data_IF_280103167761
#
_entry.id   IF_280103167761
#
_cell.length_a   1.000
_cell.length_b   1.000
_cell.length_c   1.000
_cell.angle_alpha   90.00
_cell.angle_beta   90.00
_cell.angle_gamma   90.00
#
_symmetry.space_group_name_H-M   'P 1'
#
loop_
_entity.id
_entity.type
_entity.pdbx_description
1 polymer ?
#
# COMPACT_ATOMS: atom_id res chain seq x y z
N UNK A 1 -18.59 -15.48 -11.31
CA UNK A 1 -20.29 -15.80 -10.80
C UNK A 1 -19.99 -14.25 -10.08
N UNK A 2 -20.48 -13.04 -10.42
CA UNK A 2 -20.37 -11.66 -9.92
C UNK A 2 -21.52 -10.89 -9.46
N UNK A 3 -22.79 -11.83 -8.73
CA UNK A 3 -23.93 -11.29 -8.30
C UNK A 3 -23.73 -11.60 -6.84
N UNK A 4 -22.60 -12.21 -6.09
CA UNK A 4 -23.08 -12.60 -4.72
C UNK A 4 -21.96 -11.50 -3.77
N UNK A 5 -21.13 -11.25 -4.73
CA UNK A 5 -20.02 -9.79 -4.24
C UNK A 5 -20.90 -8.81 -3.90
N UNK A 6 -21.92 -8.19 -4.35
CA UNK A 6 -22.73 -6.93 -4.93
C UNK A 6 -23.92 -6.82 -3.84
N UNK A 7 -23.98 -7.78 -2.90
CA UNK A 7 -25.24 -8.15 -1.49
C UNK A 7 -24.46 -8.00 -0.60
N UNK A 8 -23.07 -7.91 -0.04
CA UNK A 8 -22.88 -8.16 0.91
C UNK A 8 -22.45 -6.57 0.98
N UNK A 9 -21.65 -5.92 0.28
CA UNK A 9 -21.00 -4.31 0.64
C UNK A 9 -22.48 -3.49 0.85
N UNK A 10 -23.66 -3.47 0.46
CA UNK A 10 -24.64 -3.12 0.52
C UNK A 10 -25.28 -2.83 2.07
N UNK A 11 -24.22 -3.96 2.99
CA UNK A 11 -25.48 -4.22 4.94
C UNK A 11 -24.06 -3.90 5.66
N UNK A 12 -23.28 -2.83 5.27
CA UNK A 12 -22.81 -2.60 6.86
C UNK A 12 -21.57 -1.04 6.17
N UNK A 13 -22.41 -0.16 6.21
CA UNK A 13 -21.45 1.12 6.44
C UNK A 13 -21.13 1.68 7.27
N UNK A 14 -20.09 1.29 8.01
CA UNK A 14 -18.86 2.23 8.92
C UNK A 14 -17.58 1.87 8.65
N UNK A 15 -17.32 1.86 7.61
CA UNK A 15 -15.12 1.51 7.67
C UNK A 15 -14.78 3.49 7.85
N UNK A 16 -14.56 3.64 8.95
CA UNK A 16 -13.97 4.98 8.92
C UNK A 16 -12.14 4.69 8.71
N UNK A 17 -11.72 5.04 7.22
CA UNK A 17 -10.51 5.22 6.91
C UNK A 17 -9.60 6.31 7.21
N UNK A 18 -8.91 6.42 8.33
CA UNK A 18 -7.56 7.44 8.58
C UNK A 18 -6.52 7.17 7.36
N UNK A 19 -6.29 8.34 6.73
CA UNK A 19 -5.61 8.63 5.64
C UNK A 19 -4.21 9.30 6.50
N UNK A 20 -3.04 8.42 6.12
CA UNK A 20 -1.82 9.29 6.23
C UNK A 20 -0.56 8.15 5.72
N UNK A 21 -0.44 9.36 4.53
CA UNK A 21 0.80 9.87 4.05
C UNK A 21 1.06 9.92 2.93
N UNK A 22 2.09 11.01 2.58
CA UNK A 22 3.01 11.86 1.41
C UNK A 22 2.86 13.62 2.33
N UNK A 23 1.76 14.10 2.65
CA UNK A 23 2.54 15.73 3.43
C UNK A 23 2.55 15.61 4.49
N UNK A 24 2.56 14.56 5.69
CA UNK A 24 3.43 14.01 6.70
C UNK A 24 4.79 14.23 6.66
N UNK A 25 5.67 13.17 6.05
CA UNK A 25 6.63 13.36 5.34
C UNK A 25 7.49 15.03 5.04
N UNK A 26 6.94 15.94 4.55
CA UNK A 26 7.71 17.51 4.68
C UNK A 26 7.42 18.40 5.60
N UNK A 27 6.08 17.84 6.74
CA UNK A 27 6.06 18.38 8.15
C UNK A 27 7.06 18.47 8.99
N UNK A 28 7.28 16.82 9.40
CA UNK A 28 7.82 16.68 10.03
C UNK A 28 9.73 17.22 9.78
N UNK A 29 10.24 17.12 8.58
CA UNK A 29 11.37 17.92 8.62
C UNK A 29 12.20 18.65 8.88
N UNK A 30 11.14 19.36 9.94
CA UNK A 30 11.28 21.04 10.91
C UNK A 30 11.46 20.49 12.76
N UNK A 31 12.12 19.81 12.90
CA UNK A 31 11.44 19.50 14.41
C UNK A 31 12.71 18.26 14.98
N UNK A 32 13.94 18.53 14.92
CA UNK A 32 15.08 17.43 15.54
C UNK A 32 14.60 16.96 16.79
N UNK A 33 13.89 15.92 16.72
CA UNK A 33 13.94 14.98 18.13
C UNK A 33 14.88 13.80 18.10
N UNK A 34 16.30 14.18 18.67
CA UNK A 34 16.57 13.01 19.02
C UNK A 34 15.86 11.80 20.23
N UNK A 35 16.02 10.69 19.60
CA UNK A 35 15.98 9.98 20.55
C UNK A 35 16.55 8.64 20.53
N UNK A 36 17.95 9.47 21.37
CA UNK A 36 19.12 8.22 21.51
C UNK A 36 18.34 7.33 22.08
N UNK A 37 18.63 5.60 22.15
CA UNK A 37 18.60 5.00 22.36
C UNK A 37 19.80 4.79 23.55
N UNK A 38 19.12 5.31 24.78
CA UNK A 38 19.84 4.46 26.34
C UNK A 38 18.26 4.81 26.95
N UNK A 39 18.16 3.65 27.92
CA UNK A 39 17.47 3.88 29.09
C UNK A 39 16.06 3.04 28.72
N UNK A 40 15.79 1.80 28.90
CA UNK A 40 14.87 1.23 29.79
C UNK A 40 15.94 -0.57 30.51
N UNK A 41 16.27 -0.42 31.23
CA UNK A 41 16.50 -1.19 32.18
C UNK A 41 16.04 -1.57 33.16
N UNK A 42 15.26 -2.34 34.23
CA UNK A 42 14.07 -2.22 35.02
C UNK A 42 13.05 -1.50 35.49
N UNK A 43 11.99 -2.08 35.23
CA UNK A 43 11.09 -1.87 36.63
C UNK A 43 9.50 -2.11 36.50
N UNK A 44 9.09 -3.55 36.50
CA UNK A 44 7.59 -3.48 36.36
C UNK A 44 6.93 -2.86 37.26
N UNK A 45 6.37 -1.62 37.30
CA UNK A 45 4.83 -1.61 37.80
C UNK A 45 4.76 0.42 37.65
N UNK A 46 3.58 0.48 36.90
CA UNK A 46 3.25 2.10 36.95
C UNK A 46 4.05 2.60 35.65
N UNK A 47 3.13 2.41 34.44
CA UNK A 47 2.62 2.99 33.34
C UNK A 47 1.43 3.60 33.92
N UNK A 48 1.43 5.10 34.58
CA UNK A 48 0.21 5.59 34.52
C UNK A 48 -0.15 5.89 33.25
N UNK A 49 -1.40 5.87 32.72
CA UNK A 49 -2.02 5.85 31.45
C UNK A 49 -1.91 7.52 31.34
N UNK A 50 -0.72 7.90 31.06
CA UNK A 50 -0.72 9.09 30.41
C UNK A 50 -2.13 9.68 30.02
N UNK A 51 -2.97 10.68 30.54
CA UNK A 51 -4.44 10.91 30.06
C UNK A 51 -4.47 11.37 28.36
N UNK A 52 -4.98 10.09 27.31
CA UNK A 52 -5.03 10.64 26.10
C UNK A 52 -5.27 11.90 25.97
N UNK A 53 -4.57 12.13 25.02
CA UNK A 53 -4.92 13.86 24.41
C UNK A 53 -6.08 13.91 24.04
N UNK A 54 -7.12 14.47 24.22
CA UNK A 54 -8.29 14.65 23.03
C UNK A 54 -8.24 14.69 22.11
N UNK A 55 -7.83 13.83 21.04
CA UNK A 55 -7.64 14.30 19.55
C UNK A 55 -8.80 14.17 18.61
N UNK A 56 -8.84 15.62 17.85
CA UNK A 56 -10.15 16.03 17.48
C UNK A 56 -9.59 15.30 16.42
N UNK A 57 -10.63 14.69 15.09
CA UNK A 57 -10.10 14.09 13.60
C UNK A 57 -11.90 14.84 13.24
N UNK A 58 -11.43 15.39 12.00
CA UNK A 58 -12.48 15.69 11.32
C UNK A 58 -12.24 15.07 9.46
N UNK A 59 -13.18 14.43 8.58
CA UNK A 59 -12.93 14.05 7.30
C UNK A 59 -12.54 15.53 6.25
N UNK A 60 -11.48 14.64 6.02
CA UNK A 60 -11.13 15.29 4.84
C UNK A 60 -12.36 16.01 3.30
N UNK A 61 -12.98 16.98 3.26
CA UNK A 61 -14.00 17.24 2.71
C UNK A 61 -13.23 17.36 1.23
N UNK A 62 -11.63 18.10 1.55
CA UNK A 62 -11.06 18.10 0.08
C UNK A 62 -10.94 16.82 -0.62
N UNK A 63 -10.44 15.67 -0.11
CA UNK A 63 -9.98 14.69 -0.31
C UNK A 63 -11.14 13.65 -0.81
N UNK A 64 -12.15 14.32 0.20
CA UNK A 64 -13.23 13.10 -0.75
C UNK A 64 -13.60 13.91 -1.97
N UNK A 65 -14.24 15.15 -1.84
CA UNK A 65 -14.51 16.05 -3.08
C UNK A 65 -14.00 15.57 -4.58
N UNK A 66 -12.28 15.25 -4.08
CA UNK A 66 -11.60 15.23 -5.25
C UNK A 66 -11.84 13.54 -6.25
N UNK A 67 -12.23 12.61 -5.05
CA UNK A 67 -11.90 11.38 -5.59
C UNK A 67 -13.74 11.06 -5.79
N UNK A 68 -14.51 11.85 -5.42
CA UNK A 68 -15.83 11.78 -5.78
C UNK A 68 -16.31 12.68 -7.55
N UNK A 69 -15.40 13.61 -7.41
CA UNK A 69 -15.34 14.19 -8.56
C UNK A 69 -14.75 13.77 -10.13
N UNK A 70 -13.95 12.77 -9.54
CA UNK A 70 -13.11 12.22 -10.32
C UNK A 70 -13.46 10.46 -11.04
N UNK A 71 -14.31 10.46 -9.94
CA UNK A 71 -14.65 8.36 -10.11
C UNK A 71 -16.21 8.38 -10.59
N UNK A 72 -16.86 9.37 -10.14
CA UNK A 72 -18.20 9.51 -10.76
C UNK A 72 -18.16 10.53 -11.95
N UNK A 73 -17.62 11.40 -12.63
CA UNK A 73 -17.48 11.84 -14.03
C UNK A 73 -17.98 11.14 -14.79
N UNK A 74 -17.94 9.79 -15.25
CA UNK A 74 -18.14 9.12 -16.02
C UNK A 74 -17.89 9.57 -17.49
N UNK A 75 -16.81 10.57 -17.49
CA UNK A 75 -16.18 10.84 -18.89
C UNK A 75 -15.47 9.50 -19.73
N UNK A 76 -14.69 8.81 -18.68
CA UNK A 76 -14.10 7.72 -19.37
C UNK A 76 -14.71 6.98 -18.74
N UNK A 77 -14.78 5.72 -19.21
CA UNK A 77 -15.19 4.31 -18.89
C UNK A 77 -14.32 3.30 -18.36
N UNK A 78 -13.25 3.92 -18.23
CA UNK A 78 -11.67 2.83 -18.43
C UNK A 78 -11.24 3.63 -16.64
N UNK A 79 -11.57 4.70 -16.36
CA UNK A 79 -11.50 5.68 -14.71
C UNK A 79 -11.69 4.68 -13.75
N UNK A 80 -11.03 4.87 -12.87
CA UNK A 80 -11.38 4.65 -11.18
C UNK A 80 -12.60 4.95 -10.58
N UNK A 81 -13.47 4.55 -10.01
CA UNK A 81 -14.25 4.52 -10.04
C UNK A 81 -14.64 4.36 -8.20
N UNK A 82 -13.53 3.77 -7.84
CA UNK A 82 -13.50 3.20 -6.22
C UNK A 82 -12.75 1.61 -6.21
N UNK A 83 -12.14 1.52 -4.84
CA UNK A 83 -11.02 0.38 -4.82
C UNK A 83 -10.30 0.15 -3.68
N UNK A 84 -9.45 -0.61 -3.04
CA UNK A 84 -9.25 -0.67 -1.90
C UNK A 84 -7.78 -0.11 -1.99
N UNK A 85 -6.95 -0.26 -0.99
CA UNK A 85 -5.46 0.67 -0.69
C UNK A 85 -5.50 2.11 -0.50
N UNK A 86 -5.28 2.57 -1.61
CA UNK A 86 -4.45 4.55 -1.55
C UNK A 86 -3.73 4.65 -1.07
N UNK A 87 -2.24 3.99 -1.24
CA UNK A 87 -0.95 4.61 -0.88
C UNK A 87 -0.91 5.31 -1.68
N UNK A 88 0.15 6.34 -1.16
CA UNK A 88 0.97 7.38 -2.19
C UNK A 88 2.27 7.97 -1.95
N UNK A 89 2.42 8.17 -3.16
CA UNK A 89 4.09 8.79 -3.15
C UNK A 89 4.00 10.14 -3.75
N UNK A 90 5.03 11.80 -3.76
CA UNK A 90 5.45 12.56 -4.25
C UNK A 90 6.41 12.06 -5.49
N UNK A 91 6.33 12.52 -6.51
CA UNK A 91 7.21 12.28 -8.09
C UNK A 91 7.84 13.48 -7.66
N UNK A 92 9.44 13.31 -8.58
CA UNK A 92 10.35 14.27 -8.77
C UNK A 92 9.63 15.40 -9.25
N UNK A 93 8.50 15.63 -10.41
CA UNK A 93 8.25 16.61 -11.62
C UNK A 93 6.96 17.30 -10.40
N UNK A 94 6.60 16.81 -8.89
CA UNK A 94 5.71 17.23 -8.33
C UNK A 94 4.11 16.85 -8.44
N UNK A 95 3.68 16.05 -9.09
CA UNK A 95 2.91 15.26 -9.57
C UNK A 95 2.54 14.46 -8.36
N UNK A 96 1.71 13.46 -7.74
CA UNK A 96 1.70 12.67 -6.71
C UNK A 96 0.92 11.27 -7.15
N UNK A 97 1.61 10.37 -7.46
CA UNK A 97 1.15 8.80 -7.79
C UNK A 97 0.00 8.25 -6.47
N UNK A 98 -1.32 7.88 -6.74
CA UNK A 98 -1.72 7.07 -5.86
C UNK A 98 -1.76 5.66 -6.37
N UNK A 99 -1.54 4.96 -5.50
CA UNK A 99 -1.74 3.00 -6.00
C UNK A 99 -2.63 2.58 -5.52
N UNK A 100 -3.49 1.95 -6.17
CA UNK A 100 -4.55 0.85 -5.61
C UNK A 100 -4.52 -0.78 -5.84
N UNK A 101 -4.99 -1.03 -4.95
CA UNK A 101 -5.17 -2.75 -5.30
C UNK A 101 -6.38 -2.94 -6.10
N UNK A 102 -7.20 -4.08 -5.65
CA UNK A 102 -8.43 -3.70 -5.79
C UNK A 102 -9.71 -2.88 -6.44
N UNK A 103 -9.50 -2.25 -7.71
CA UNK A 103 -10.10 -1.43 -8.24
C UNK A 103 -11.41 -1.86 -9.11
N UNK A 104 -12.28 -1.25 -8.73
CA UNK A 104 -13.29 -1.26 -9.99
C UNK A 104 -13.23 0.13 -10.79
N UNK A 105 -13.60 -0.20 -12.35
CA UNK A 105 -13.80 1.01 -13.30
C UNK A 105 -15.14 1.31 -13.69
N UNK A 106 -15.41 2.02 -14.39
CA UNK A 106 -16.62 2.05 -15.57
C UNK A 106 -17.66 3.10 -15.13
N UNK A 107 -18.87 3.17 -15.23
CA UNK A 107 -19.91 4.17 -15.12
C UNK A 107 -20.40 3.87 -13.58
N UNK A 108 -20.66 4.79 -12.80
CA UNK A 108 -21.36 4.95 -11.56
C UNK A 108 -22.88 5.73 -12.13
N UNK A 109 -23.85 5.27 -11.63
CA UNK A 109 -25.14 6.01 -11.67
C UNK A 109 -24.94 7.34 -10.96
N UNK A 110 -25.94 7.93 -11.00
CA UNK A 110 -26.70 9.46 -10.45
C UNK A 110 -26.80 8.91 -8.91
N UNK A 111 -27.36 8.19 -8.71
CA UNK A 111 -27.50 7.32 -7.00
C UNK A 111 -26.44 6.78 -6.46
N UNK A 112 -24.77 7.13 -6.49
CA UNK A 112 -23.59 6.63 -6.99
C UNK A 112 -23.71 4.90 -6.68
N UNK A 113 -24.09 4.36 -7.06
CA UNK A 113 -24.38 2.88 -7.65
C UNK A 113 -23.65 2.57 -8.73
N UNK A 114 -23.24 1.51 -8.93
CA UNK A 114 -22.36 0.86 -9.91
C UNK A 114 -23.64 -0.50 -10.53
N UNK A 115 -23.69 -0.27 -11.67
CA UNK A 115 -24.45 -1.19 -12.89
C UNK A 115 -23.40 -2.86 -12.66
N UNK A 116 -24.14 -3.78 -12.69
CA UNK A 116 -23.50 -4.79 -12.90
C UNK A 116 -22.88 -4.85 -13.68
N UNK A 117 -21.30 -5.85 -13.57
CA UNK A 117 -20.67 -6.37 -15.37
C UNK A 117 -19.88 -4.70 -15.23
N UNK A 118 -19.62 -4.09 -14.62
CA UNK A 118 -18.28 -3.45 -14.30
C UNK A 118 -17.11 -3.55 -14.48
N UNK A 119 -16.21 -3.28 -15.27
CA UNK A 119 -14.35 -4.14 -15.21
C UNK A 119 -14.48 -3.87 -13.44
N UNK A 120 -13.11 -4.95 -13.43
CA UNK A 120 -12.56 -4.92 -12.10
C UNK A 120 -11.11 -5.84 -11.95
N UNK A 121 -10.55 -4.72 -11.84
CA UNK A 121 -9.31 -5.04 -11.83
C UNK A 121 -8.17 -5.08 -10.53
N UNK A 122 -7.05 -5.91 -10.66
CA UNK A 122 -6.56 -6.04 -8.91
C UNK A 122 -5.22 -5.00 -8.35
N UNK A 123 -4.62 -3.99 -9.78
CA UNK A 123 -4.28 -2.70 -9.40
C UNK A 123 -4.39 -1.88 -10.52
N UNK A 124 -4.44 -0.62 -9.92
CA UNK A 124 -4.34 0.69 -10.71
C UNK A 124 -3.92 1.86 -10.38
N UNK A 125 -3.48 2.50 -11.06
CA UNK A 125 -2.83 4.10 -10.33
C UNK A 125 -3.80 5.09 -10.76
N UNK A 126 -3.72 6.41 -9.41
CA UNK A 126 -4.16 7.21 -10.36
C UNK A 126 -3.14 8.45 -10.35
N UNK A 127 -2.90 9.36 -11.34
CA UNK A 127 -2.13 10.24 -11.30
C UNK A 127 -2.57 11.74 -10.68
N UNK A 128 -2.24 12.38 -9.57
CA UNK A 128 -2.74 13.46 -9.22
C UNK A 128 -1.79 14.54 -9.67
N UNK A 129 -1.91 16.05 -10.60
CA UNK A 129 -1.38 16.86 -11.19
C UNK A 129 -2.02 18.02 -10.80
N UNK A 130 -1.49 19.22 -10.26
CA UNK A 130 -1.54 20.52 -9.90
C UNK A 130 -2.82 20.61 -9.42
N UNK A 131 -3.02 19.90 -8.35
CA UNK A 131 -4.16 19.46 -6.98
C UNK A 131 -5.71 18.68 -7.68
N UNK A 132 -5.12 17.85 -8.73
CA UNK A 132 -6.58 17.32 -9.40
C UNK A 132 -5.90 16.09 -10.09
N UNK A 133 -7.21 14.90 -9.52
CA UNK A 133 -6.46 13.46 -10.48
C UNK A 133 -7.13 14.16 -11.93
N UNK A 134 -6.23 13.51 -12.55
CA UNK A 134 -6.17 13.83 -14.25
C UNK A 134 -6.08 12.50 -15.08
N UNK A 135 -5.34 10.68 -14.51
CA UNK A 135 -5.35 9.88 -15.28
C UNK A 135 -5.41 8.81 -14.27
N UNK A 136 -6.21 7.65 -14.60
CA UNK A 136 -6.02 6.32 -14.43
C UNK A 136 -5.25 5.78 -15.23
N UNK A 137 -3.95 5.06 -14.86
CA UNK A 137 -2.84 3.68 -15.27
C UNK A 137 -3.56 2.53 -14.75
N UNK A 138 -4.01 1.81 -15.83
CA UNK A 138 -3.89 0.15 -16.12
C UNK A 138 -3.96 -0.04 -17.28
N UNK A 139 -3.27 -1.64 -17.06
CA UNK A 139 -3.23 -2.12 -18.76
C UNK A 139 -4.34 -2.50 -19.64
N UNK A 140 -3.99 -3.07 -20.53
CA UNK A 140 -4.74 -3.49 -21.54
C UNK A 140 -5.43 -2.11 -22.69
N UNK A 141 -6.69 -1.87 -22.51
CA UNK A 141 -7.20 -1.16 -23.66
C UNK A 141 -8.32 -0.17 -22.92
N UNK A 142 -8.94 0.62 -23.11
CA UNK A 142 -10.07 1.44 -22.50
C UNK A 142 -11.82 0.61 -22.51
N UNK A 143 -11.35 -0.32 -23.84
CA UNK A 143 -12.51 -1.19 -23.77
C UNK A 143 -12.03 -2.43 -23.45
N UNK A 144 -11.49 -3.24 -22.86
CA UNK A 144 -11.04 -4.07 -22.13
C UNK A 144 -9.49 -3.78 -21.13
N UNK A 145 -9.89 -3.26 -20.06
CA UNK A 145 -8.69 -3.07 -19.31
C UNK A 145 -8.34 -4.24 -18.03
N UNK A 146 -7.01 -4.03 -18.03
CA UNK A 146 -6.33 -4.91 -16.98
C UNK A 146 -5.99 -4.47 -16.04
N UNK A 147 -5.40 -5.45 -14.89
CA UNK A 147 -4.13 -4.66 -14.27
C UNK A 147 -2.68 -3.98 -14.40
N UNK A 148 -2.35 -2.71 -14.16
CA UNK A 148 -1.58 -2.27 -14.36
C UNK A 148 -0.31 -3.19 -14.46
N UNK A 149 -0.23 -4.11 -13.38
CA UNK A 149 0.95 -4.77 -12.93
C UNK A 149 0.25 -6.24 -13.45
N UNK A 150 0.96 -7.03 -13.86
CA UNK A 150 0.56 -8.43 -14.10
C UNK A 150 1.63 -10.16 -13.59
N UNK A 151 0.93 -10.57 -12.80
CA UNK A 151 2.22 -12.06 -12.91
C UNK A 151 2.24 -12.83 -14.06
N UNK A 152 3.03 -13.64 -13.71
CA UNK A 152 3.16 -14.62 -14.91
C UNK A 152 2.45 -15.50 -14.81
N UNK A 153 1.57 -16.04 -13.52
CA UNK A 153 0.68 -17.23 -13.72
C UNK A 153 -0.73 -16.52 -13.66
N UNK A 154 -1.22 -17.06 -14.61
CA UNK A 154 -2.71 -16.19 -14.54
C UNK A 154 -3.54 -16.46 -13.84
N UNK A 155 -3.81 -17.33 -12.63
CA UNK A 155 -4.39 -17.75 -11.58
C UNK A 155 -4.18 -16.72 -10.05
N UNK A 156 -2.79 -16.05 -10.52
CA UNK A 156 -2.20 -14.87 -9.34
C UNK A 156 -2.85 -13.75 -10.05
N UNK A 157 -2.87 -12.69 -8.71
CA UNK A 157 -2.96 -11.44 -8.92
C UNK A 157 -1.87 -10.22 -7.72
N UNK A 158 -1.88 -9.39 -8.50
CA UNK A 158 -0.76 -8.89 -7.22
C UNK A 158 -1.49 -7.77 -6.84
N UNK A 159 -1.50 -7.90 -5.41
CA UNK A 159 -1.86 -6.51 -4.53
C UNK A 159 -0.86 -5.79 -4.09
N UNK A 160 -0.74 -4.39 -4.25
CA UNK A 160 0.01 -3.44 -4.29
C UNK A 160 0.52 -2.92 -2.31
N UNK A 161 1.64 -2.83 -2.39
CA UNK A 161 2.25 -2.13 -1.26
C UNK A 161 2.65 -0.80 -1.21
N UNK A 162 3.79 -0.43 -0.65
CA UNK A 162 4.03 1.32 -0.53
C UNK A 162 5.14 1.37 -1.18
N UNK A 163 5.71 2.60 -1.74
CA UNK A 163 6.17 3.15 -2.75
C UNK A 163 7.05 3.62 -2.64
N UNK A 164 8.21 3.68 -3.31
CA UNK A 164 9.92 4.99 -3.24
C UNK A 164 9.30 5.38 -4.54
N UNK A 165 10.49 6.38 -4.85
CA UNK A 165 11.34 7.29 -5.72
C UNK A 165 12.72 6.90 -5.71
N UNK A 166 13.51 5.87 -6.77
CA UNK A 166 15.02 5.39 -6.54
C UNK A 166 15.56 6.44 -8.16
N UNK A 167 16.07 7.31 -7.82
CA UNK A 167 16.50 8.26 -9.26
C UNK A 167 15.61 8.40 -10.48
N UNK A 168 15.60 7.87 -11.29
CA UNK A 168 14.34 7.77 -12.31
C UNK A 168 13.50 6.74 -12.15
N UNK A 169 13.43 6.52 -11.64
CA UNK A 169 12.44 4.98 -11.21
C UNK A 169 11.09 5.21 -9.74
N UNK A 170 10.31 5.01 -10.14
CA UNK A 170 9.15 4.62 -9.08
C UNK A 170 9.40 2.72 -8.53
N UNK A 171 9.81 2.77 -7.83
CA UNK A 171 9.34 1.65 -6.94
C UNK A 171 8.13 1.08 -6.34
N UNK A 172 7.84 0.19 -6.42
CA UNK A 172 6.66 0.00 -5.80
C UNK A 172 6.18 -1.73 -5.26
N UNK A 173 6.48 -2.21 -4.04
CA UNK A 173 6.28 -3.07 -3.50
C UNK A 173 5.14 -3.80 -4.11
N UNK A 174 4.68 -4.98 -4.30
CA UNK A 174 3.67 -5.83 -4.67
C UNK A 174 3.45 -7.04 -4.00
N UNK A 175 2.54 -7.74 -3.68
CA UNK A 175 2.39 -9.07 -2.91
C UNK A 175 1.53 -9.92 -4.00
N UNK A 176 2.37 -10.94 -4.56
CA UNK A 176 1.37 -12.43 -5.02
C UNK A 176 0.43 -13.00 -4.31
N UNK A 177 -0.64 -12.69 -4.61
CA UNK A 177 -1.97 -13.71 -4.11
C UNK A 177 -1.89 -14.89 -5.51
N UNK A 178 -2.46 -16.02 -4.81
CA UNK A 178 -2.78 -17.01 -5.74
C UNK A 178 -4.54 -17.65 -5.15
N UNK A 179 -5.37 -17.66 -6.39
CA UNK A 179 -6.36 -18.23 -5.87
C UNK A 179 -6.34 -20.17 -5.19
N UNK A 180 -6.97 -20.20 -4.31
CA UNK A 180 -6.87 -21.23 -3.83
C UNK A 180 -7.94 -22.18 -4.07
N UNK A 181 -9.16 -21.63 -4.24
CA UNK A 181 -10.71 -21.96 -4.61
C UNK A 181 -11.74 -21.42 -4.80
N UNK A 182 -12.84 -21.70 -5.08
CA UNK A 182 -14.05 -20.86 -5.72
C UNK A 182 -14.55 -19.85 -5.02
N UNK A 183 -13.85 -19.59 -3.53
CA UNK A 183 -14.37 -18.41 -3.14
C UNK A 183 -14.20 -16.88 -2.85
N UNK A 184 -14.65 -16.41 -2.61
CA UNK A 184 -14.25 -14.38 -2.88
C UNK A 184 -12.63 -14.49 -1.65
N UNK A 185 -12.99 -15.07 -0.68
CA UNK A 185 -11.50 -15.29 -0.08
C UNK A 185 -10.66 -16.21 0.18
N UNK A 186 -11.01 -17.42 -1.17
CA UNK A 186 -10.20 -18.39 -1.41
C UNK A 186 -8.94 -18.03 -2.02
N UNK A 187 -7.94 -17.21 -1.30
CA UNK A 187 -6.48 -16.93 -1.72
C UNK A 187 -5.86 -16.79 -0.61
N UNK A 188 -4.38 -17.23 -1.47
CA UNK A 188 -2.93 -17.25 -0.40
C UNK A 188 -2.21 -16.50 -1.06
N UNK A 189 -1.25 -15.74 0.16
CA UNK A 189 0.24 -15.05 -0.58
C UNK A 189 1.12 -16.11 -0.84
N UNK A 190 1.43 -15.51 -2.25
CA UNK A 190 2.48 -16.41 -2.57
C UNK A 190 3.94 -15.97 -2.74
N UNK A 191 4.55 -14.62 -2.97
CA UNK A 191 5.91 -13.81 -3.22
C UNK A 191 5.51 -12.79 -2.84
N UNK A 192 6.56 -12.07 -2.82
CA UNK A 192 6.90 -10.29 -2.74
C UNK A 192 7.44 -10.28 -4.07
N UNK A 193 7.36 -8.56 -4.95
CA UNK A 193 7.68 -8.74 -6.05
C UNK A 193 7.92 -7.04 -5.60
N UNK A 194 9.43 -6.19 -6.65
CA UNK A 194 9.07 -4.89 -6.55
C UNK A 194 8.80 -4.94 -8.55
N UNK A 195 8.03 -3.66 -8.29
CA UNK A 195 7.75 -3.62 -9.96
C UNK A 195 8.27 -1.66 -9.98
N UNK A 196 9.13 -1.56 -11.12
CA UNK A 196 9.58 -1.06 -11.23
C UNK A 196 9.23 -0.17 -12.85
N UNK A 197 9.05 1.34 -12.46
CA UNK A 197 8.10 2.16 -13.35
C UNK A 197 9.13 3.39 -13.68
N UNK A 198 9.36 3.75 -15.10
CA UNK A 198 9.68 4.87 -15.48
C UNK A 198 9.47 6.11 -15.49
N UNK A 199 10.09 6.78 -14.89
CA UNK A 199 9.69 8.19 -14.13
C UNK A 199 10.35 8.84 -15.78
N UNK A 200 9.43 10.23 -16.18
CA UNK A 200 8.38 10.54 -15.47
C UNK A 200 6.92 9.84 -16.60
N UNK A 201 7.22 8.96 -17.46
CA UNK A 201 6.16 8.46 -17.85
C UNK A 201 5.35 7.33 -17.22
N UNK A 202 5.68 6.89 -16.35
CA UNK A 202 5.08 5.70 -15.30
C UNK A 202 4.80 4.77 -16.04
N UNK A 203 5.71 4.39 -17.05
CA UNK A 203 5.66 2.84 -18.38
C UNK A 203 6.43 1.75 -17.15
N UNK A 204 5.97 0.67 -16.91
CA UNK A 204 6.30 -0.29 -16.63
C UNK A 204 7.09 -0.85 -17.04
N UNK A 205 8.25 -1.13 -16.28
CA UNK A 205 9.98 -1.55 -17.09
C UNK A 205 10.38 -3.13 -16.30
N UNK A 206 9.99 -3.59 -15.31
CA UNK A 206 9.79 -4.47 -14.70
C UNK A 206 9.07 -4.84 -13.36
N UNK A 207 9.47 -6.42 -13.53
CA UNK A 207 8.69 -7.13 -11.73
C UNK A 207 9.65 -8.00 -11.46
N UNK A 208 10.71 -7.75 -10.69
CA UNK A 208 11.76 -8.32 -9.88
C UNK A 208 10.95 -8.95 -8.61
N UNK A 209 10.88 -10.41 -8.03
CA UNK A 209 10.93 -10.85 -6.78
C UNK A 209 11.60 -10.47 -5.75
N UNK A 210 11.22 -10.70 -4.41
CA UNK A 210 11.92 -9.97 -3.23
C UNK A 210 11.38 -10.33 -2.79
N UNK A 211 12.40 -10.56 -0.92
CA UNK A 211 12.31 -11.43 0.39
C UNK A 211 10.60 -11.61 0.75
N UNK A 212 10.67 -12.85 1.27
CA UNK A 212 9.17 -13.31 1.89
C UNK A 212 9.31 -14.09 2.41
N UNK A 213 10.97 -15.21 2.85
CA UNK A 213 11.02 -15.76 4.34
C UNK A 213 10.43 -15.18 5.91
N UNK A 214 10.16 -15.82 6.25
CA UNK A 214 9.40 -16.53 7.48
C UNK A 214 8.20 -15.78 7.04
N UNK A 215 7.46 -16.32 5.89
CA UNK A 215 5.90 -15.60 5.57
C UNK A 215 6.12 -14.12 5.83
N UNK A 216 6.81 -13.02 5.36
CA UNK A 216 6.73 -11.97 5.82
C UNK A 216 6.12 -10.95 4.55
N UNK A 217 5.49 -10.83 4.14
CA UNK A 217 4.63 -9.39 3.47
C UNK A 217 5.54 -8.09 3.57
N UNK A 218 6.57 -8.28 3.37
CA UNK A 218 7.48 -6.83 3.50
C UNK A 218 7.34 -6.00 2.46
N UNK A 219 7.40 -5.22 2.93
CA UNK A 219 6.87 -3.50 1.47
C UNK A 219 5.60 -2.82 2.21
N UNK A 220 4.93 -3.53 3.32
CA UNK A 220 3.17 -2.84 3.91
C UNK A 220 3.76 -1.48 4.07
N UNK A 221 4.66 -0.65 4.26
CA UNK A 221 5.32 0.49 4.76
C UNK A 221 6.84 0.72 4.87
N UNK A 222 7.13 2.23 3.83
CA UNK A 222 8.48 2.18 3.82
C UNK A 222 8.98 3.30 4.14
N UNK A 223 10.00 3.38 5.07
CA UNK A 223 10.93 4.67 5.55
C UNK A 223 12.05 4.99 5.32
N UNK A 224 12.01 6.47 4.92
CA UNK A 224 13.98 6.72 4.51
C UNK A 224 14.06 7.29 5.30
N UNK A 225 15.11 6.53 6.08
CA UNK A 225 16.27 7.87 6.81
C UNK A 225 17.47 7.18 7.18
N UNK A 226 18.57 8.02 7.79
CA UNK A 226 20.00 7.56 8.19
C UNK A 226 20.47 6.92 6.77
N UNK A 227 20.11 7.49 5.80
CA UNK A 227 21.19 6.53 4.41
C UNK A 227 20.46 5.07 4.03
N UNK A 228 19.60 4.42 4.66
CA UNK A 228 18.45 3.31 4.86
C UNK A 228 17.17 3.21 4.16
N UNK A 229 16.74 2.77 3.37
CA UNK A 229 15.33 2.44 3.31
C UNK A 229 15.01 1.72 3.77
N UNK A 230 13.91 1.59 4.92
CA UNK A 230 13.67 0.53 6.18
C UNK A 230 12.67 0.27 5.47
N UNK A 231 12.35 -1.50 5.37
CA UNK A 231 11.12 -2.13 4.73
C UNK A 231 10.01 -2.56 5.98
N UNK A 232 9.12 -2.47 6.13
CA UNK A 232 8.49 -3.01 6.98
C UNK A 232 7.13 -3.81 6.27
N UNK A 233 7.18 -5.16 7.11
CA UNK A 233 6.57 -5.86 6.46
C UNK A 233 5.81 -6.66 7.82
N UNK A 234 4.74 -7.53 7.51
CA UNK A 234 3.47 -8.46 7.80
C UNK A 234 4.07 -9.71 7.57
N UNK A 235 4.68 -10.59 8.94
CA UNK A 235 4.20 -11.66 8.86
C UNK A 235 2.58 -12.01 9.11
N UNK A 236 1.77 -12.86 8.28
CA UNK A 236 0.76 -13.50 8.36
C UNK A 236 0.69 -14.97 9.05
N UNK A 237 0.48 -15.48 10.53
CA UNK A 237 0.30 -16.95 10.88
C UNK A 237 -0.84 -17.18 10.56
N UNK A 238 -1.93 -16.91 10.75
CA UNK A 238 -3.61 -17.41 10.79
C UNK A 238 -4.48 -16.54 10.34
N UNK A 239 -4.37 -15.32 9.53
CA UNK A 239 -4.99 -14.68 9.50
C UNK A 239 -5.18 -13.47 10.61
N UNK A 240 -5.29 -14.01 11.87
CA UNK A 240 -5.85 -12.61 12.96
C UNK A 240 -4.66 -13.14 14.03
N UNK A 241 -3.14 -14.15 13.73
CA UNK A 241 -2.06 -13.86 14.23
C UNK A 241 -1.18 -13.24 13.29
N UNK A 242 -0.66 -11.84 13.60
CA UNK A 242 0.16 -11.55 13.10
C UNK A 242 1.44 -10.45 13.65
N UNK A 243 2.19 -10.15 12.86
CA UNK A 243 3.93 -9.87 13.30
C UNK A 243 4.25 -8.93 12.34
N UNK A 244 4.73 -7.84 13.29
CA UNK A 244 5.59 -7.08 12.71
C UNK A 244 7.11 -7.38 12.39
N UNK A 245 7.56 -7.12 11.26
CA UNK A 245 9.09 -7.56 10.59
C UNK A 245 9.80 -6.44 9.82
N UNK A 246 10.88 -5.90 10.40
CA UNK A 246 11.76 -4.78 10.02
C UNK A 246 12.75 -5.48 8.95
N UNK A 247 13.25 -4.97 8.23
CA UNK A 247 14.26 -5.38 6.66
C UNK A 247 14.90 -3.46 6.42
N UNK A 248 16.15 -3.26 5.85
CA UNK A 248 16.39 -2.03 5.83
C UNK A 248 17.38 -2.52 4.56
N UNK A 249 17.34 -1.56 3.00
CA UNK A 249 18.13 -1.43 2.34
C UNK A 249 18.58 -0.33 2.34
N UNK A 250 20.04 -0.46 1.66
CA UNK A 250 20.88 0.97 1.67
C UNK A 250 20.10 1.98 0.67
N UNK A 251 19.85 3.57 1.00
CA UNK A 251 18.73 4.16 0.41
C UNK A 251 19.48 4.18 -1.07
N UNK A 252 18.25 4.36 -1.81
CA UNK A 252 18.32 4.80 -3.14
C UNK A 252 19.20 3.20 -3.94
N UNK A 253 19.13 2.01 -3.39
CA UNK A 253 19.70 0.49 -3.69
C UNK A 253 18.46 -1.03 -3.53
N UNK A 254 17.20 -0.78 -3.52
CA UNK A 254 16.08 -1.40 -2.91
C UNK A 254 16.42 -2.75 -3.34
N UNK A 255 17.00 -2.92 -5.11
CA UNK A 255 17.73 -4.73 -5.30
C UNK A 255 19.11 -4.75 -4.82
N UNK A 256 19.90 -3.86 -3.94
CA UNK A 256 20.79 -4.53 -3.21
C UNK A 256 20.54 -5.36 -1.88
N UNK A 257 22.09 -5.18 -1.39
CA UNK A 257 21.63 -6.79 0.00
C UNK A 257 20.67 -5.75 1.27
N UNK A 258 19.94 -6.67 1.66
CA UNK A 258 19.35 -6.22 2.43
C UNK A 258 19.43 -6.94 3.89
N UNK A 259 19.78 -5.92 5.06
CA UNK A 259 19.79 -6.52 6.02
C UNK A 259 18.30 -6.70 7.12
N UNK A 260 18.17 -7.50 7.83
CA UNK A 260 17.06 -7.93 8.46
C UNK A 260 17.19 -7.57 10.38
N UNK A 261 16.29 -6.88 10.95
CA UNK A 261 16.02 -6.79 11.96
C UNK A 261 15.89 -7.78 13.03
N UNK A 262 17.27 -8.37 14.09
CA UNK A 262 16.73 -9.48 14.52
C UNK A 262 16.52 -9.13 16.21
N UNK A 263 15.74 -7.94 16.27
CA UNK A 263 15.10 -7.38 17.53
C UNK A 263 16.04 -6.93 18.26
N UNK A 264 17.85 -6.85 18.32
CA UNK A 264 18.90 -6.41 19.06
C UNK A 264 20.06 -6.10 18.22
N UNK A 265 19.72 -6.14 16.35
CA UNK A 265 20.83 -5.85 15.80
C UNK A 265 20.73 -6.30 13.86
N UNK A 266 21.54 -6.37 13.22
CA UNK A 266 20.73 -6.51 11.37
C UNK A 266 21.64 -7.73 11.38
N UNK A 267 20.87 -8.18 10.53
CA UNK A 267 21.61 -9.50 9.91
C UNK A 267 21.68 -9.70 8.33
N UNK A 268 22.20 -10.29 7.89
CA UNK A 268 22.02 -10.91 6.33
C UNK A 268 21.56 -11.63 5.86
N UNK A 269 21.29 -12.90 7.08
CA UNK A 269 20.15 -13.79 7.10
C UNK A 269 18.92 -13.45 7.01
N UNK A 270 17.81 -13.45 5.82
CA UNK A 270 16.46 -13.11 6.26
C UNK A 270 15.69 -13.80 6.88
N UNK A 271 15.92 -14.91 7.47
CA UNK A 271 15.23 -15.68 8.15
C UNK A 271 15.42 -15.70 9.82
N UNK A 272 16.78 -14.77 10.05
CA UNK A 272 16.88 -14.07 11.44
C UNK A 272 16.24 -13.11 11.81
N UNK A 273 15.32 -12.40 10.92
CA UNK A 273 13.87 -11.25 11.09
C UNK A 273 13.24 -11.99 12.20
N UNK A 274 13.04 -10.80 13.11
CA UNK A 274 12.52 -11.39 14.25
C UNK A 274 11.21 -10.77 14.73
N UNK A 275 9.85 -10.98 15.23
CA UNK A 275 9.23 -10.97 15.21
C UNK A 275 8.93 -9.59 16.34
N UNK A 276 8.03 -7.92 16.11
CA UNK A 276 8.45 -7.58 16.79
C UNK A 276 7.19 -7.39 17.39
N UNK A 277 6.06 -6.02 16.85
CA UNK A 277 5.03 -6.03 17.26
C UNK A 277 4.23 -6.73 16.92
N UNK A 278 2.67 -7.04 17.51
CA UNK A 278 1.91 -8.23 17.46
C UNK A 278 0.76 -7.65 17.23
N UNK A 279 -0.09 -8.17 15.78
CA UNK A 279 -1.63 -7.87 16.04
C UNK A 279 -1.67 -6.24 15.18
N UNK A 280 -0.62 -6.49 14.67
CA UNK A 280 -0.31 -5.20 12.94
C UNK A 280 -1.03 -5.98 12.00
N UNK A 281 -1.99 -5.17 11.28
CA UNK A 281 -2.88 -5.08 10.09
C UNK A 281 -1.68 -5.16 8.97
N UNK A 282 -2.48 -5.93 7.26
CA UNK A 282 -1.14 -5.65 6.22
C UNK A 282 -1.31 -4.31 5.83
N UNK A 283 -2.01 -3.32 6.37
CA UNK A 283 -1.78 -1.98 5.71
C UNK A 283 -1.43 -0.89 6.90
N UNK A 284 -0.28 -0.17 7.00
CA UNK A 284 -0.21 0.26 8.64
C UNK A 284 1.07 1.39 7.52
N UNK A 285 1.15 2.76 8.22
CA UNK A 285 1.59 3.73 8.08
C UNK A 285 3.12 3.84 9.48
N UNK A 286 4.03 4.01 8.86
CA UNK A 286 5.23 4.53 9.67
C UNK A 286 5.87 5.80 9.57
N UNK A 287 6.41 6.64 10.13
CA UNK A 287 6.62 8.09 10.06
C UNK A 287 7.44 8.51 11.21
#
# INVERSE_FOLDING_TARGET
>A
MVGDLIDFMKTKSSFQFAFLNALARRWFQRGGFLVSLAWLAAGSNALAEAPVAAVTVTPDSAFQAMFESYGNDNTLLDDWTGADGALSVLLPDGRVVWDFSDTFLGFVNRDNSRPPGQPFINNSMIVQDSGALVQTLHGGTAQSPTSLIIPVDQNAWYWVGDMTVEGDRLRVFVMEFMRTGPGPFDFQWVSNAIASFILPDLTLEDVVPTHGENNVMYGAALLEEGGYTYIYGTEDVSGTEKYLHIARATAGNLFGAWEFYTGTGWSSDPTASARLLRGVGNGFGVT
#
